data_IF_347811357798
#
_entry.id   IF_347811357798
#
_cell.length_a   1.000
_cell.length_b   1.000
_cell.length_c   1.000
_cell.angle_alpha   90.00
_cell.angle_beta   90.00
_cell.angle_gamma   90.00
#
_symmetry.space_group_name_H-M   'P 1'
#
loop_
_entity.id
_entity.type
_entity.pdbx_description
1 polymer ?
#
# COMPACT_ATOMS: atom_id res chain seq x y z
N UNK A 1 -1.52 -3.33 25.89
CA UNK A 1 -1.94 -2.06 25.19
C UNK A 1 -3.47 -1.93 25.01
N UNK A 2 -4.27 -0.50 25.56
CA UNK A 2 -5.71 0.14 25.56
C UNK A 2 -5.72 0.33 23.81
N UNK A 3 -7.21 0.13 23.37
CA UNK A 3 -7.69 0.30 22.23
C UNK A 3 -6.96 1.81 21.47
N UNK A 4 -6.97 2.62 22.27
CA UNK A 4 -6.71 3.87 22.19
C UNK A 4 -4.61 3.81 21.66
N UNK A 5 -4.05 3.41 22.60
CA UNK A 5 -2.11 3.27 22.03
C UNK A 5 -2.25 2.51 20.65
N UNK A 6 -2.97 1.15 20.87
CA UNK A 6 -3.05 0.61 19.11
C UNK A 6 -3.19 1.78 18.07
N UNK A 7 -4.25 2.13 18.41
CA UNK A 7 -4.97 2.90 17.17
C UNK A 7 -3.70 4.31 17.19
N UNK A 8 -3.04 5.12 18.19
CA UNK A 8 -2.40 6.00 18.27
C UNK A 8 -0.72 5.77 17.40
N UNK A 9 -0.67 4.04 17.50
CA UNK A 9 0.61 3.88 16.71
C UNK A 9 0.22 3.69 15.56
N UNK A 10 -1.03 3.00 15.10
CA UNK A 10 -1.29 2.63 13.52
C UNK A 10 -0.96 3.87 13.26
N UNK A 11 -1.77 5.25 13.83
CA UNK A 11 -1.85 6.36 12.62
C UNK A 11 -0.78 7.04 12.80
N UNK A 12 0.09 6.91 13.88
CA UNK A 12 1.49 7.92 13.40
C UNK A 12 2.23 6.59 13.01
N UNK A 13 2.81 5.79 12.43
CA UNK A 13 2.74 4.72 11.51
C UNK A 13 2.69 5.45 10.42
N UNK A 14 1.34 5.25 10.26
CA UNK A 14 0.17 5.48 8.66
C UNK A 14 1.10 6.65 8.26
N UNK A 15 0.53 7.58 9.28
CA UNK A 15 0.95 9.03 8.76
C UNK A 15 2.37 9.25 8.32
N UNK A 16 3.95 8.63 9.03
CA UNK A 16 4.89 8.65 8.32
C UNK A 16 4.96 7.93 7.12
N UNK A 17 4.49 7.13 7.23
CA UNK A 17 4.33 6.08 5.51
C UNK A 17 3.62 7.19 4.85
N UNK A 18 2.36 8.05 5.47
CA UNK A 18 2.21 9.02 3.60
C UNK A 18 3.26 10.13 3.53
N UNK A 19 4.18 10.84 4.42
CA UNK A 19 5.08 11.45 4.49
C UNK A 19 6.48 10.85 3.66
N UNK A 20 6.83 9.52 3.85
CA UNK A 20 7.42 8.56 3.16
C UNK A 20 7.33 8.59 1.87
N UNK A 21 6.02 7.91 0.72
CA UNK A 21 5.21 8.36 -0.40
C UNK A 21 5.35 9.45 -1.14
N UNK A 22 5.13 10.71 -0.16
CA UNK A 22 5.55 11.94 -0.78
C UNK A 22 6.67 12.19 -1.12
N UNK A 23 7.62 11.91 -0.26
CA UNK A 23 8.81 11.95 -0.43
C UNK A 23 9.25 11.05 -1.41
N UNK A 24 8.75 10.02 -1.44
CA UNK A 24 9.22 9.31 -2.87
C UNK A 24 8.76 9.67 -3.51
N UNK A 25 8.21 10.53 -4.14
CA UNK A 25 7.26 10.73 -5.53
C UNK A 25 8.14 12.03 -5.60
N UNK A 26 8.79 13.08 -4.73
CA UNK A 26 9.42 14.00 -4.99
C UNK A 26 10.64 13.51 -5.37
N UNK A 27 11.39 12.48 -4.64
CA UNK A 27 13.25 11.69 -5.22
C UNK A 27 12.78 10.85 -6.02
N UNK A 28 11.35 10.11 -6.27
CA UNK A 28 11.79 10.00 -7.50
C UNK A 28 11.37 10.92 -9.25
N UNK A 29 10.91 11.88 -9.15
CA UNK A 29 10.77 12.75 -10.24
C UNK A 29 12.14 13.69 -10.36
N UNK A 30 12.88 14.02 -8.91
CA UNK A 30 13.93 14.79 -9.13
C UNK A 30 15.42 13.76 -9.79
N UNK A 31 15.57 12.53 -9.40
CA UNK A 31 16.55 11.78 -9.18
C UNK A 31 16.29 10.83 -11.22
N UNK A 32 14.85 10.93 -11.43
CA UNK A 32 14.41 10.61 -12.76
C UNK A 32 15.08 11.55 -14.29
N UNK A 33 15.28 12.87 -13.37
CA UNK A 33 15.60 14.31 -14.13
C UNK A 33 14.07 14.67 -14.94
N UNK A 34 12.79 14.17 -14.43
CA UNK A 34 11.68 14.12 -15.19
C UNK A 34 11.23 13.25 -16.25
N UNK A 35 12.29 12.21 -16.42
CA UNK A 35 12.01 10.89 -17.43
C UNK A 35 10.35 10.76 -17.45
N UNK A 36 10.21 10.08 -18.44
CA UNK A 36 9.20 9.26 -18.71
C UNK A 36 8.70 8.24 -17.08
N UNK A 37 9.50 7.74 -16.95
CA UNK A 37 9.83 6.62 -16.27
C UNK A 37 9.48 7.01 -14.67
N UNK A 38 10.06 8.28 -14.48
CA UNK A 38 10.34 9.30 -13.28
C UNK A 38 9.14 9.82 -12.88
N UNK A 39 8.21 10.08 -13.78
CA UNK A 39 7.16 10.95 -13.93
C UNK A 39 6.16 9.47 -13.55
N UNK A 40 5.81 8.12 -14.50
CA UNK A 40 5.11 7.31 -13.78
C UNK A 40 5.33 7.01 -12.51
N UNK A 41 6.52 6.95 -11.66
CA UNK A 41 7.12 6.96 -10.40
C UNK A 41 6.46 7.85 -9.42
N UNK A 42 7.02 8.96 -9.80
CA UNK A 42 6.02 9.72 -9.09
C UNK A 42 4.91 9.99 -8.95
N UNK A 43 3.93 9.80 -10.26
CA UNK A 43 2.70 9.69 -10.23
C UNK A 43 1.88 8.79 -9.69
N UNK A 44 2.14 7.76 -9.35
CA UNK A 44 2.16 6.34 -8.61
C UNK A 44 2.27 6.75 -6.88
N UNK A 45 3.59 7.17 -6.58
CA UNK A 45 3.72 7.40 -4.91
C UNK A 45 2.66 8.26 -5.14
N UNK A 46 3.02 9.23 -5.72
CA UNK A 46 2.00 10.74 -5.12
C UNK A 46 0.34 10.63 -4.80
N UNK A 47 -0.35 9.06 -5.72
CA UNK A 47 -1.84 9.03 -5.63
C UNK A 47 -1.54 8.28 -4.69
N UNK A 48 -0.60 7.23 -4.08
CA UNK A 48 -0.33 6.21 -3.21
C UNK A 48 -0.31 7.30 -1.95
N UNK A 49 0.11 8.22 -1.91
CA UNK A 49 0.07 9.09 -0.80
C UNK A 49 -1.21 9.56 -0.43
N UNK A 50 -1.68 10.08 -0.90
CA UNK A 50 -3.24 10.59 -1.07
C UNK A 50 -4.06 9.49 -0.98
N UNK A 51 -3.90 8.60 -1.22
CA UNK A 51 -5.09 7.44 -1.11
C UNK A 51 -4.68 6.94 0.42
N UNK A 52 -3.70 7.01 0.45
CA UNK A 52 -3.24 6.22 2.05
C UNK A 52 -3.66 7.17 3.51
N UNK A 53 -3.38 8.71 3.01
CA UNK A 53 -3.77 9.81 3.63
C UNK A 53 -5.12 9.58 3.90
N UNK A 54 -6.35 9.56 3.33
CA UNK A 54 -7.96 9.30 3.22
C UNK A 54 -7.96 8.09 3.85
N UNK A 55 -7.23 7.40 3.75
CA UNK A 55 -7.32 5.62 4.44
C UNK A 55 -7.32 5.85 5.64
N UNK A 56 -6.30 6.32 6.18
CA UNK A 56 -5.66 6.99 7.68
C UNK A 56 -7.05 7.23 8.22
N UNK A 57 -6.93 8.57 7.76
CA UNK A 57 -8.21 9.56 8.16
C UNK A 57 -9.55 8.66 8.71
N UNK A 58 -10.19 7.82 7.43
CA UNK A 58 -11.10 6.98 7.92
C UNK A 58 -10.95 5.29 8.43
N UNK A 59 -9.64 5.21 8.59
CA UNK A 59 -9.39 4.20 9.84
C UNK A 59 -8.86 4.68 11.22
N UNK A 60 -8.74 5.68 11.32
CA UNK A 60 -9.05 6.78 12.70
C UNK A 60 -10.19 6.66 13.32
N UNK A 61 -11.37 7.38 12.26
CA UNK A 61 -12.65 7.41 12.70
C UNK A 61 -13.23 5.60 12.93
N UNK A 62 -13.02 4.86 12.11
CA UNK A 62 -13.32 3.42 12.06
C UNK A 62 -13.02 3.10 13.63
N UNK A 63 -11.67 3.35 14.11
CA UNK A 63 -11.42 2.58 15.57
C UNK A 63 -12.09 3.59 16.77
N UNK A 64 -12.33 4.49 15.95
CA UNK A 64 -12.83 5.15 17.45
C UNK A 64 -14.88 5.20 17.41
N UNK A 65 -14.89 4.08 16.18
CA UNK A 65 -16.53 3.46 16.24
C UNK A 65 -17.74 4.46 15.79
N UNK A 66 -16.94 5.56 15.16
CA UNK A 66 -17.36 6.73 14.78
C UNK A 66 -17.74 6.43 12.99
N UNK A 67 -19.43 6.03 12.82
CA UNK A 67 -19.49 6.20 11.48
C UNK A 67 -19.04 7.87 10.80
N UNK A 68 -19.33 7.15 9.27
CA UNK A 68 -18.92 8.50 8.46
C UNK A 68 -20.38 8.16 7.11
N UNK A 69 -20.86 9.50 7.01
CA UNK A 69 -21.89 9.71 6.18
C UNK A 69 -21.30 9.28 5.08
N UNK A 70 -22.50 8.57 3.73
CA UNK A 70 -21.89 8.52 2.80
C UNK A 70 -21.12 9.76 1.62
N UNK A 71 -22.17 11.15 2.11
CA UNK A 71 -21.17 12.25 1.14
C UNK A 71 -20.69 13.20 2.11
N UNK A 72 -19.52 12.07 2.98
CA UNK A 72 -18.33 12.41 3.69
C UNK A 72 -17.61 13.00 2.36
N UNK A 73 -16.65 13.67 2.73
CA UNK A 73 -15.38 14.43 1.26
C UNK A 73 -14.12 13.43 1.50
N UNK A 74 -13.97 12.79 2.51
CA UNK A 74 -12.86 11.82 2.63
C UNK A 74 -13.36 10.70 1.88
N UNK A 75 -14.68 9.89 2.48
CA UNK A 75 -14.98 8.77 1.33
C UNK A 75 -15.01 8.67 0.35
N UNK A 76 -15.83 10.23 -0.10
CA UNK A 76 -16.19 10.06 -0.98
C UNK A 76 -14.42 10.62 -2.33
N UNK A 77 -13.62 11.21 -1.72
CA UNK A 77 -12.31 11.30 -2.28
C UNK A 77 -12.05 9.88 -2.18
N UNK A 78 -11.71 9.16 -1.42
CA UNK A 78 -10.94 7.87 -1.45
C UNK A 78 -11.83 6.29 -2.56
N UNK A 79 -13.23 7.09 -2.32
CA UNK A 79 -13.95 5.98 -3.25
C UNK A 79 -13.28 6.06 -4.64
N UNK A 80 -13.28 7.42 -5.03
CA UNK A 80 -12.88 8.03 -6.55
C UNK A 80 -11.46 7.26 -6.84
N UNK A 81 -10.76 7.72 -5.96
CA UNK A 81 -9.05 7.86 -5.88
C UNK A 81 -8.41 6.17 -5.74
N UNK A 82 -9.32 5.63 -5.36
CA UNK A 82 -8.54 3.93 -5.08
C UNK A 82 -8.37 3.07 -6.45
N UNK A 83 -9.56 3.18 -6.98
CA UNK A 83 -9.54 2.24 -8.50
C UNK A 83 -8.98 2.74 -8.98
N UNK A 84 -8.35 4.49 -9.61
CA UNK A 84 -7.51 5.09 -10.25
C UNK A 84 -5.71 4.66 -9.61
N UNK A 85 -5.49 4.90 -8.86
CA UNK A 85 -4.26 3.75 -8.34
C UNK A 85 -4.08 2.54 -8.76
N UNK A 86 -5.40 1.65 -8.35
CA UNK A 86 -5.61 0.18 -8.91
C UNK A 86 -5.17 0.09 -10.18
N UNK A 87 -5.51 0.73 -11.29
CA UNK A 87 -5.67 0.83 -12.60
C UNK A 87 -4.19 1.11 -12.92
N UNK A 88 -4.22 2.44 -12.56
CA UNK A 88 -2.52 2.71 -12.67
C UNK A 88 -1.38 1.51 -11.99
N UNK A 89 -1.95 0.65 -11.06
CA UNK A 89 -0.55 0.01 -10.56
C UNK A 89 -0.47 -1.43 -11.74
N UNK A 90 -2.17 -1.84 -12.21
CA UNK A 90 -2.05 -2.89 -13.04
C UNK A 90 -1.65 -2.99 -14.61
N UNK A 91 -1.70 -1.43 -14.75
CA UNK A 91 -1.31 -1.03 -16.05
C UNK A 91 0.90 -1.18 -16.62
N UNK A 92 1.12 -0.60 -15.03
CA UNK A 92 2.33 -0.81 -14.74
C UNK A 92 2.40 -2.18 -14.76
N UNK A 93 2.29 -2.87 -14.03
CA UNK A 93 2.36 -4.42 -13.53
C UNK A 93 2.37 -4.91 -15.34
N UNK A 94 1.06 -4.99 -16.26
CA UNK A 94 0.96 -5.27 -17.46
C UNK A 94 1.77 -5.35 -18.28
N UNK A 95 2.42 -3.69 -18.34
CA UNK A 95 3.91 -3.44 -19.53
C UNK A 95 4.91 -4.11 -18.97
N UNK A 96 5.31 -3.94 -17.76
CA UNK A 96 6.71 -5.04 -17.31
C UNK A 96 6.41 -6.27 -17.65
N UNK A 97 5.36 -6.79 -17.42
CA UNK A 97 4.95 -8.32 -17.80
C UNK A 97 5.19 -8.43 -19.04
N UNK A 98 4.49 -7.71 -20.38
CA UNK A 98 4.70 -8.04 -21.59
C UNK A 98 5.76 -7.40 -21.91
N UNK A 99 6.80 -6.63 -21.25
CA UNK A 99 7.91 -6.86 -21.81
C UNK A 99 8.97 -7.73 -21.83
N UNK A 100 8.32 -8.16 -20.47
CA UNK A 100 9.24 -9.56 -19.86
C UNK A 100 9.16 -10.61 -21.12
N UNK A 101 7.80 -11.05 -21.26
CA UNK A 101 7.07 -11.84 -22.30
C UNK A 101 7.78 -11.84 -23.68
N UNK A 102 7.90 -10.43 -23.87
CA UNK A 102 8.79 -9.66 -25.74
C UNK A 102 10.16 -9.72 -25.07
N UNK A 103 10.53 -10.48 -24.35
CA UNK A 103 12.21 -10.57 -24.28
C UNK A 103 13.16 -9.74 -23.57
N UNK A 104 12.38 -8.46 -23.04
CA UNK A 104 13.35 -7.34 -22.39
C UNK A 104 14.29 -8.05 -21.29
N UNK A 105 14.41 -8.60 -20.61
CA UNK A 105 14.87 -9.82 -19.81
C UNK A 105 15.43 -11.23 -19.73
N UNK A 106 16.05 -11.47 -20.99
CA UNK A 106 16.53 -13.26 -21.27
C UNK A 106 17.12 -13.96 -20.10
N UNK A 107 18.36 -12.90 -19.88
CA UNK A 107 19.08 -13.47 -18.78
C UNK A 107 18.75 -13.86 -17.25
N UNK A 108 17.66 -13.20 -16.83
CA UNK A 108 16.48 -13.25 -15.46
C UNK A 108 16.37 -14.94 -15.52
N UNK A 109 16.50 -15.00 -14.23
CA UNK A 109 15.75 -16.14 -13.38
C UNK A 109 14.56 -16.34 -13.98
N UNK A 110 13.87 -17.21 -14.77
CA UNK A 110 12.18 -17.45 -14.74
C UNK A 110 11.59 -17.36 -13.29
N UNK A 111 12.21 -18.24 -12.67
CA UNK A 111 11.38 -18.76 -11.49
C UNK A 111 11.38 -17.26 -10.30
N UNK A 112 12.46 -16.79 -10.45
CA UNK A 112 12.20 -15.20 -9.56
C UNK A 112 11.56 -14.41 -10.26
N UNK A 113 11.08 -13.92 -11.69
CA UNK A 113 10.48 -13.22 -12.04
C UNK A 113 9.49 -13.82 -12.01
N UNK A 114 8.42 -14.72 -12.15
CA UNK A 114 7.01 -15.57 -12.03
C UNK A 114 6.95 -15.12 -10.41
N UNK A 115 7.57 -15.14 -9.24
CA UNK A 115 7.42 -15.37 -8.11
C UNK A 115 7.47 -13.63 -7.68
N UNK A 116 8.00 -12.82 -8.47
CA UNK A 116 7.85 -11.08 -8.58
C UNK A 116 6.46 -10.56 -9.40
N UNK A 117 5.86 -11.51 -10.16
CA UNK A 117 5.16 -10.81 -10.96
C UNK A 117 4.12 -11.33 -10.56
N UNK A 118 3.54 -12.45 -9.59
CA UNK A 118 2.77 -13.11 -8.55
C UNK A 118 2.28 -12.50 -7.51
N UNK A 119 3.51 -11.75 -6.74
CA UNK A 119 3.69 -10.89 -5.75
C UNK A 119 3.23 -9.87 -5.69
N UNK A 120 3.67 -9.50 -6.59
CA UNK A 120 3.46 -8.08 -7.06
C UNK A 120 1.74 -7.63 -7.58
N UNK A 121 1.04 -8.56 -8.28
CA UNK A 121 -0.43 -8.62 -8.65
C UNK A 121 -1.03 -8.88 -7.50
N UNK A 122 -0.87 -10.13 -6.92
CA UNK A 122 -1.50 -10.14 -5.14
C UNK A 122 -1.37 -8.54 -4.40
N UNK A 123 -0.25 -8.10 -4.21
CA UNK A 123 0.20 -6.88 -3.40
C UNK A 123 -1.18 -5.80 -3.86
N UNK A 124 -1.32 -5.37 -5.07
CA UNK A 124 -2.16 -4.98 -6.03
C UNK A 124 -3.64 -5.38 -5.51
N UNK A 125 -4.14 -6.34 -5.86
CA UNK A 125 -5.16 -6.84 -5.45
C UNK A 125 -5.88 -6.88 -4.02
N UNK A 126 -4.91 -6.97 -2.76
CA UNK A 126 -5.13 -7.20 -1.69
C UNK A 126 -4.93 -5.65 -1.10
N UNK A 127 -4.05 -4.79 -1.88
CA UNK A 127 -4.16 -3.33 -1.31
C UNK A 127 -5.75 -2.62 -1.63
N UNK A 128 -6.23 -3.03 -3.17
CA UNK A 128 -7.33 -2.54 -3.67
C UNK A 128 -8.70 -3.47 -2.65
N UNK A 129 -8.14 -4.55 -2.17
CA UNK A 129 -9.32 -5.18 -0.96
C UNK A 129 -9.43 -4.21 0.29
N UNK A 130 -8.26 -4.29 0.82
CA UNK A 130 -7.79 -2.99 1.47
C UNK A 130 -9.17 -1.83 1.82
N UNK A 131 -8.72 -0.95 0.91
CA UNK A 131 -9.30 0.26 0.54
C UNK A 131 -10.89 -0.02 0.17
N UNK A 132 -11.28 -0.92 -0.66
CA UNK A 132 -12.69 -1.38 -0.71
C UNK A 132 -13.28 -1.82 0.23
N UNK A 133 -12.73 -2.15 1.38
CA UNK A 133 -13.09 -2.99 2.73
C UNK A 133 -13.57 -1.94 3.69
N UNK A 134 -12.25 -1.21 3.69
CA UNK A 134 -12.73 0.18 5.04
C UNK A 134 -13.73 1.05 4.23
N UNK A 135 -13.54 1.17 2.89
CA UNK A 135 -14.82 2.15 2.21
C UNK A 135 -16.01 1.45 2.51
N UNK A 136 -16.33 0.42 2.60
CA UNK A 136 -18.15 -0.34 2.29
C UNK A 136 -18.09 -0.44 4.45
N UNK A 137 -17.01 -0.07 5.20
CA UNK A 137 -17.42 -0.58 6.64
C UNK A 137 -17.75 0.78 7.48
N UNK A 138 -16.83 2.24 6.40
CA UNK A 138 -16.55 3.17 7.07
C UNK A 138 -18.71 4.03 7.35
N UNK A 139 -19.37 4.06 6.79
CA UNK A 139 -20.57 3.94 7.31
C UNK A 139 -21.59 3.11 8.11
N UNK A 140 -20.87 1.89 8.29
CA UNK A 140 -21.50 1.19 9.46
C UNK A 140 -20.76 0.50 10.03
N UNK A 141 -19.68 1.25 11.19
CA UNK A 141 -18.82 0.69 11.59
C UNK A 141 -18.87 -0.66 13.04
N UNK A 142 -20.02 -0.97 13.21
CA UNK A 142 -20.16 -1.88 14.51
C UNK A 142 -20.47 -3.24 13.41
N UNK A 143 -20.20 -3.47 11.88
CA UNK A 143 -20.02 -4.80 10.91
C UNK A 143 -18.89 -5.47 11.15
N UNK A 144 -19.36 -6.35 12.08
CA UNK A 144 -18.06 -7.43 12.74
C UNK A 144 -17.67 -8.54 11.66
N UNK A 145 -18.78 -8.29 10.60
CA UNK A 145 -18.04 -8.88 9.06
C UNK A 145 -17.22 -8.24 8.15
N UNK A 146 -17.46 -7.29 8.54
CA UNK A 146 -16.59 -6.19 7.69
C UNK A 146 -15.02 -5.84 7.98
N UNK A 147 -15.29 -5.47 9.50
CA UNK A 147 -14.01 -5.38 10.23
C UNK A 147 -13.26 -6.96 10.43
N UNK A 148 -13.23 -7.67 10.10
CA UNK A 148 -12.68 -9.07 10.04
C UNK A 148 -12.40 -9.37 8.54
N UNK A 149 -12.74 -8.87 7.69
CA UNK A 149 -12.67 -8.89 6.55
C UNK A 149 -12.03 -8.30 6.35
N UNK A 150 -11.68 -7.00 6.63
CA UNK A 150 -10.42 -5.83 6.81
C UNK A 150 -9.32 -6.26 7.58
N UNK A 151 -9.30 -6.65 8.32
CA UNK A 151 -8.20 -8.00 9.24
C UNK A 151 -7.49 -8.73 8.45
N UNK A 152 -8.52 -9.30 7.94
CA UNK A 152 -8.10 -10.60 6.66
C UNK A 152 -7.36 -9.85 5.61
N UNK A 153 -7.81 -9.03 5.27
CA UNK A 153 -6.58 -7.79 3.95
C UNK A 153 -5.92 -7.31 4.35
N UNK A 154 -5.08 -7.12 5.93
CA UNK A 154 -4.73 -6.22 6.35
C UNK A 154 -2.92 -7.37 6.81
N UNK A 155 -3.48 -8.63 7.00
CA UNK A 155 -2.78 -9.48 7.03
C UNK A 155 -1.74 -9.78 5.71
N UNK A 156 -3.09 -10.47 5.24
CA UNK A 156 -2.54 -10.74 4.18
C UNK A 156 -1.57 -9.48 3.11
N UNK A 157 -2.01 -8.19 3.37
CA UNK A 157 -1.28 -6.99 2.73
C UNK A 157 -0.05 -6.89 3.66
N UNK A 158 0.26 -7.18 4.88
CA UNK A 158 1.39 -7.25 5.38
C UNK A 158 2.58 -7.95 5.08
N UNK A 159 2.02 -9.71 4.65
CA UNK A 159 2.98 -10.11 4.08
C UNK A 159 3.18 -10.10 2.74
N UNK A 160 2.45 -9.29 2.10
CA UNK A 160 2.70 -8.90 0.33
C UNK A 160 3.32 -7.92 0.57
N UNK A 161 3.68 -7.17 1.16
CA UNK A 161 4.12 -5.60 1.31
C UNK A 161 6.03 -6.26 1.89
N UNK A 162 5.78 -7.23 2.60
CA UNK A 162 7.04 -7.60 2.78
C UNK A 162 8.22 -8.67 1.66
N UNK A 163 6.78 -8.83 0.77
CA UNK A 163 7.76 -9.79 -0.72
C UNK A 163 7.78 -8.94 -1.09
N UNK A 164 7.41 -7.86 -1.27
CA UNK A 164 7.61 -6.78 -2.19
C UNK A 164 8.59 -6.47 -1.76
N UNK A 165 9.18 -5.38 -0.18
CA UNK A 165 10.36 -5.30 0.15
C UNK A 165 11.42 -6.18 -0.32
N UNK A 166 11.43 -7.43 -0.12
CA UNK A 166 12.62 -8.33 -0.16
C UNK A 166 13.10 -8.48 -2.25
N UNK A 167 11.69 -7.68 -3.14
CA UNK A 167 12.52 -7.94 -4.09
C UNK A 167 12.94 -6.10 -4.56
N UNK A 168 12.51 -5.70 -4.14
CA UNK A 168 13.32 -4.27 -4.02
C UNK A 168 14.69 -4.58 -3.35
N UNK A 169 15.26 -5.31 -2.73
CA UNK A 169 16.18 -5.82 -1.81
C UNK A 169 17.22 -6.34 -2.92
N UNK A 170 16.59 -7.36 -2.86
CA UNK A 170 17.58 -8.50 -3.68
C UNK A 170 17.25 -8.30 -5.02
N UNK A 171 18.11 -8.04 -5.90
CA UNK A 171 18.23 -7.75 -7.73
C UNK A 171 18.03 -9.31 -8.04
N UNK A 172 17.30 -8.91 -9.31
CA UNK A 172 16.68 -10.58 -10.05
C UNK A 172 18.34 -9.78 -11.13
N UNK A 173 19.28 -10.72 -11.43
CA UNK A 173 20.55 -10.59 -12.33
C UNK A 173 19.69 -10.94 -13.55
N UNK A 174 20.28 -9.77 -14.67
CA UNK A 174 19.57 -9.96 -16.10
C UNK A 174 17.96 -8.98 -15.84
N UNK A 175 17.35 -8.59 -14.71
CA UNK A 175 16.48 -7.87 -14.78
C UNK A 175 16.44 -6.48 -13.88
N UNK A 176 16.95 -6.64 -12.78
CA UNK A 176 17.00 -5.26 -12.06
C UNK A 176 18.23 -4.64 -11.73
N UNK A 177 18.80 -3.48 -11.60
CA UNK A 177 19.91 -3.21 -11.46
C UNK A 177 20.40 -3.64 -9.34
N UNK A 178 21.83 -3.72 -9.53
CA UNK A 178 22.05 -4.07 -8.37
C UNK A 178 22.19 -2.64 -7.39
N UNK A 179 21.25 -2.22 -6.06
CA UNK A 179 20.46 -1.24 -5.30
C UNK A 179 22.11 -0.75 -4.73
N UNK A 180 22.09 0.39 -4.33
CA UNK A 180 23.21 1.13 -3.71
C UNK A 180 22.90 1.00 -3.04
N UNK A 181 24.11 1.21 -1.50
CA UNK A 181 24.13 1.02 -0.52
C UNK A 181 22.46 2.29 0.11
N UNK A 182 22.73 3.29 -0.61
CA UNK A 182 21.83 4.65 -0.18
C UNK A 182 20.04 3.58 -1.11
N UNK A 183 19.73 3.27 -1.91
CA UNK A 183 18.76 2.43 -2.14
C UNK A 183 18.58 1.43 -1.26
N UNK A 184 19.26 0.55 -0.99
CA UNK A 184 18.95 -0.29 0.41
C UNK A 184 18.67 0.32 1.56
N UNK A 185 18.69 0.87 1.69
CA UNK A 185 18.40 2.10 3.04
C UNK A 185 17.04 2.52 2.75
N UNK A 186 16.59 3.02 1.49
CA UNK A 186 15.29 3.67 1.98
C UNK A 186 14.27 2.92 1.20
N UNK A 187 14.89 1.63 0.35
CA UNK A 187 13.71 0.90 0.03
C UNK A 187 13.54 -0.03 1.07
N UNK A 188 14.88 -0.45 1.69
CA UNK A 188 14.14 -0.99 3.09
C UNK A 188 13.92 -0.40 4.35
N UNK A 189 14.09 0.62 4.85
CA UNK A 189 13.12 1.09 5.64
C UNK A 189 11.85 1.41 5.20
N UNK A 190 11.40 2.15 3.90
CA UNK A 190 10.16 2.26 3.60
C UNK A 190 9.46 1.24 2.95
N UNK A 191 10.04 0.21 2.80
CA UNK A 191 9.19 -1.11 3.07
C UNK A 191 9.03 -1.93 4.79
N UNK A 192 9.99 -1.82 5.57
CA UNK A 192 9.56 -2.57 6.72
C UNK A 192 8.92 -1.13 7.78
N UNK A 193 9.00 0.14 7.17
CA UNK A 193 7.75 1.24 7.43
C UNK A 193 6.64 0.25 7.16
N UNK A 194 6.47 0.33 5.94
CA UNK A 194 4.79 -0.46 5.15
C UNK A 194 4.53 -1.55 5.92
N UNK A 195 5.24 -2.68 6.45
CA UNK A 195 4.75 -3.96 7.25
C UNK A 195 4.73 -2.99 8.34
N UNK A 196 5.35 -2.43 8.88
CA UNK A 196 5.13 -2.00 10.13
C UNK A 196 3.41 -1.05 10.48
N UNK A 197 3.22 -0.34 9.93
CA UNK A 197 2.30 0.47 9.66
C UNK A 197 1.09 -0.32 9.17
N UNK A 198 1.10 -1.19 8.50
CA UNK A 198 0.19 -2.49 7.88
C UNK A 198 -0.52 -3.63 9.39
N UNK A 199 0.73 -3.91 10.29
CA UNK A 199 0.46 -4.67 11.22
C UNK A 199 -0.09 -4.09 12.32
N UNK A 200 0.29 -2.50 12.51
CA UNK A 200 -0.11 -1.52 13.48
C UNK A 200 -1.69 -1.38 13.18
N UNK A 201 -2.16 -0.98 12.09
CA UNK A 201 -3.12 -0.90 11.68
C UNK A 201 -4.01 -2.09 11.71
N UNK A 202 -3.30 -3.51 11.31
CA UNK A 202 -4.33 -4.70 11.77
C UNK A 202 -4.91 -5.01 13.31
N UNK A 203 -3.63 -4.67 14.13
CA UNK A 203 -3.73 -4.53 15.82
C UNK A 203 -4.69 -3.55 16.15
N UNK A 204 -5.05 -2.09 15.68
CA UNK A 204 -5.72 -1.26 15.76
C UNK A 204 -7.43 -1.79 15.27
N UNK A 205 -7.18 -2.28 14.35
CA UNK A 205 -8.68 -2.91 14.22
C UNK A 205 -8.97 -4.07 14.80
N UNK A 206 -8.39 -4.78 15.37
CA UNK A 206 -8.81 -5.88 16.34
C UNK A 206 -8.88 -5.62 17.33
N UNK A 207 -8.53 -4.26 18.06
CA UNK A 207 -8.22 -3.88 19.37
C UNK A 207 -9.60 -2.63 19.61
N UNK A 208 -9.99 -2.33 18.21
CA UNK A 208 -11.11 -1.46 18.03
C UNK A 208 -12.55 -1.37 19.15
N UNK A 209 -13.22 -1.36 19.83
CA UNK A 209 -14.34 -1.70 20.85
C UNK A 209 -15.04 -2.05 19.25
N UNK A 210 -15.87 -3.04 20.04
CA UNK A 210 -17.08 -3.37 18.90
C UNK A 210 -17.96 -2.06 19.06
N UNK A 211 -18.58 -1.88 18.01
CA UNK A 211 -19.63 -0.39 18.17
C UNK A 211 -20.65 -0.98 19.23
N UNK A 212 -21.00 -0.61 20.18
CA UNK A 212 -22.17 -0.63 21.38
C UNK A 212 -23.39 -0.26 20.44
N UNK A 213 -23.66 -1.12 20.11
CA UNK A 213 -25.27 -1.05 19.45
C UNK A 213 -26.21 -0.17 20.69
#
# INVERSE_FOLDING_TARGET
MTSAHWRLAALLALWVQVASLFGMAAYGLWRGHFSVDGWFTGIEAFLGGLVLAWWTVLLGRLTEGRAVPPTDGTLVSLRFAFPWLTSLRLMLWSLTLLGVLAGLAPEANTVALTALFTIWLAAILASNAVYGTLTRLAPNPADLTGRRRLAEWLNVAAALSLGMTVFNLVPIAGFSTAPTLTDQLVYGLGGGLDVLATLLALAAVQAAPGAKG
#
